data_IF_172395141313
#
_entry.id   IF_172395141313
#
_cell.length_a   1.000
_cell.length_b   1.000
_cell.length_c   1.000
_cell.angle_alpha   90.00
_cell.angle_beta   90.00
_cell.angle_gamma   90.00
#
_symmetry.space_group_name_H-M   'P 1'
#
loop_
_entity.id
_entity.type
_entity.pdbx_description
1 polymer ?
#
# COMPACT_ATOMS: atom_id res chain seq x y z
N UNK A 1 62.16 -18.07 12.46
CA UNK A 1 60.64 -17.24 12.70
C UNK A 1 60.67 -16.34 11.76
N UNK A 2 59.29 -16.92 11.05
CA UNK A 2 58.37 -15.68 10.82
C UNK A 2 57.58 -16.13 9.90
N UNK A 3 55.94 -16.90 9.90
CA UNK A 3 55.45 -17.60 9.34
C UNK A 3 54.23 -16.23 8.43
N UNK A 4 54.20 -16.03 7.51
CA UNK A 4 53.03 -15.81 6.82
C UNK A 4 51.73 -16.08 6.75
N UNK A 5 50.71 -15.05 7.60
CA UNK A 5 49.17 -14.95 7.17
C UNK A 5 48.60 -14.30 6.03
N UNK A 6 48.48 -15.22 5.33
CA UNK A 6 47.58 -14.34 3.89
C UNK A 6 46.37 -14.58 4.67
N UNK A 7 45.45 -13.34 5.03
CA UNK A 7 44.29 -13.03 5.12
C UNK A 7 43.47 -13.29 3.84
N UNK A 8 42.49 -14.77 3.54
CA UNK A 8 42.17 -14.19 2.12
C UNK A 8 40.00 -14.02 2.34
N UNK A 9 40.43 -12.62 1.79
CA UNK A 9 38.73 -12.40 1.91
C UNK A 9 38.18 -12.93 1.14
N UNK A 10 37.50 -13.53 1.36
CA UNK A 10 36.29 -14.59 1.08
C UNK A 10 35.26 -13.23 0.87
N UNK A 11 35.21 -12.59 -0.38
CA UNK A 11 33.82 -11.89 -1.03
C UNK A 11 32.97 -12.87 -1.39
N UNK A 12 31.32 -12.74 -0.31
CA UNK A 12 30.61 -13.45 -0.38
C UNK A 12 29.69 -12.46 -1.62
N UNK A 13 29.64 -13.43 -2.91
CA UNK A 13 28.80 -12.45 -3.74
C UNK A 13 27.61 -12.20 -3.08
N UNK A 14 26.80 -11.69 -2.09
CA UNK A 14 25.61 -11.08 -2.03
C UNK A 14 25.07 -10.40 -2.75
N UNK A 15 23.83 -10.82 -3.66
CA UNK A 15 23.57 -9.87 -5.20
C UNK A 15 22.74 -8.97 -3.60
N UNK A 16 23.42 -7.25 -3.67
CA UNK A 16 23.16 -6.33 -3.30
C UNK A 16 21.62 -6.22 -3.69
N UNK A 17 20.71 -6.06 -2.15
CA UNK A 17 18.89 -5.45 -2.77
C UNK A 17 19.07 -4.82 -3.77
N UNK A 18 19.74 -4.26 -4.02
CA UNK A 18 19.44 -2.58 -5.03
C UNK A 18 19.44 -3.25 -6.73
N UNK A 19 19.64 -4.71 -6.64
CA UNK A 19 18.89 -5.73 -8.04
C UNK A 19 17.85 -5.81 -8.65
N UNK A 20 16.96 -5.98 -7.75
CA UNK A 20 15.64 -5.64 -7.68
C UNK A 20 14.65 -4.90 -8.87
N UNK A 21 14.56 -4.97 -9.86
CA UNK A 21 14.28 -4.42 -11.04
C UNK A 21 12.37 -4.52 -10.23
N UNK A 22 12.02 -3.46 -9.55
CA UNK A 22 10.65 -3.54 -9.19
C UNK A 22 9.58 -4.12 -10.02
N UNK A 23 8.70 -4.77 -9.96
CA UNK A 23 7.57 -5.38 -10.90
C UNK A 23 6.87 -3.99 -11.30
N UNK A 24 6.45 -3.44 -12.38
CA UNK A 24 5.39 -2.51 -13.04
C UNK A 24 4.29 -2.47 -11.97
N UNK A 25 3.75 -1.26 -11.75
CA UNK A 25 3.04 -1.16 -10.84
C UNK A 25 1.73 -1.66 -11.42
N UNK A 26 0.97 -2.19 -10.83
CA UNK A 26 -0.22 -2.55 -11.63
C UNK A 26 -1.46 -1.14 -11.59
N UNK A 27 -1.87 -0.69 -12.93
CA UNK A 27 -2.52 0.67 -12.85
C UNK A 27 -3.67 0.65 -12.02
N UNK A 28 -4.12 -0.76 -11.19
CA UNK A 28 -4.73 -0.05 -9.99
C UNK A 28 -4.53 0.67 -9.08
N UNK A 29 -3.31 0.25 -9.12
CA UNK A 29 -2.57 0.84 -7.74
C UNK A 29 -2.66 2.82 -7.90
N UNK A 30 -2.66 2.88 -9.17
CA UNK A 30 -2.34 4.33 -9.43
C UNK A 30 -3.99 5.31 -9.20
N UNK A 31 -4.97 4.89 -9.17
CA UNK A 31 -6.23 4.84 -9.05
C UNK A 31 -6.23 5.32 -7.61
N UNK A 32 -7.59 6.45 -6.81
CA UNK A 32 -7.39 6.69 -5.87
C UNK A 32 -8.72 5.41 -4.92
N UNK A 33 -8.05 5.05 -4.51
CA UNK A 33 -9.50 4.12 -4.07
C UNK A 33 -10.41 4.83 -2.98
N UNK A 34 -10.63 5.91 -2.91
CA UNK A 34 -11.73 6.64 -2.32
C UNK A 34 -12.04 7.75 -3.06
N UNK A 35 -13.32 8.60 -3.06
CA UNK A 35 -13.67 9.92 -2.96
C UNK A 35 -13.17 10.93 -2.11
N UNK A 36 -12.79 10.33 -1.42
CA UNK A 36 -12.44 11.43 -0.56
C UNK A 36 -10.41 12.16 -1.30
N UNK A 37 -9.54 10.95 -1.26
CA UNK A 37 -8.29 11.00 -2.03
C UNK A 37 -8.76 11.28 -3.55
N UNK A 38 -9.62 10.77 -4.13
CA UNK A 38 -9.66 11.39 -5.77
C UNK A 38 -10.06 12.67 -5.35
N UNK A 39 -10.50 13.62 -4.44
CA UNK A 39 -10.72 14.66 -4.37
C UNK A 39 -9.84 15.95 -3.96
N UNK A 40 -8.54 14.81 -3.69
CA UNK A 40 -7.40 15.70 -3.01
C UNK A 40 -6.27 15.46 -4.49
N UNK A 41 -6.64 14.81 -5.73
CA UNK A 41 -5.48 14.74 -6.67
C UNK A 41 -4.68 13.17 -6.37
N UNK A 42 -5.32 12.41 -5.60
CA UNK A 42 -4.61 11.35 -4.90
C UNK A 42 -3.90 11.35 -3.51
N UNK A 43 -4.00 12.29 -2.87
CA UNK A 43 -3.12 12.58 -1.93
C UNK A 43 -3.87 12.05 -0.59
N UNK A 44 -3.83 10.95 -0.49
CA UNK A 44 -4.28 10.07 0.26
C UNK A 44 -3.96 9.88 1.51
N UNK A 45 -2.30 9.91 1.53
CA UNK A 45 -1.89 9.45 2.84
C UNK A 45 -1.55 10.17 4.18
N UNK A 46 -1.94 11.57 3.90
CA UNK A 46 -2.12 12.66 5.28
C UNK A 46 -3.58 12.48 5.58
N UNK A 47 -4.37 11.41 5.19
CA UNK A 47 -5.92 11.56 5.74
C UNK A 47 -5.86 10.68 6.42
N UNK A 48 -6.17 10.41 7.70
CA UNK A 48 -7.07 9.71 8.73
C UNK A 48 -8.56 9.11 8.73
N UNK A 49 -8.84 8.08 9.21
CA UNK A 49 -9.57 8.26 9.60
C UNK A 49 -11.26 7.66 8.64
N UNK A 50 -10.57 6.67 7.55
CA UNK A 50 -11.75 6.06 6.79
C UNK A 50 -11.49 4.84 6.21
N UNK A 51 -12.49 4.32 5.77
CA UNK A 51 -11.66 2.35 5.79
C UNK A 51 -11.13 2.21 4.64
N UNK A 52 -10.75 3.34 3.40
CA UNK A 52 -9.96 3.27 2.17
C UNK A 52 -8.54 3.33 2.10
N UNK A 53 -8.21 4.02 3.40
CA UNK A 53 -6.88 4.18 3.96
C UNK A 53 -6.17 3.08 4.21
N UNK A 54 -6.59 1.67 3.94
CA UNK A 54 -5.86 0.72 3.71
C UNK A 54 -4.87 0.25 2.86
N UNK A 55 -5.47 0.99 1.36
CA UNK A 55 -4.76 0.74 0.44
C UNK A 55 -3.59 1.95 0.17
N UNK A 56 -3.41 3.06 0.77
CA UNK A 56 -2.44 4.08 0.65
C UNK A 56 -1.79 4.58 2.11
N UNK A 57 -2.43 4.22 3.27
CA UNK A 57 -1.65 4.59 4.20
C UNK A 57 -2.42 3.27 6.04
N UNK A 58 -2.29 2.42 5.59
CA UNK A 58 -2.50 1.35 6.49
C UNK A 58 -2.47 1.76 8.20
N UNK A 59 -1.33 2.38 8.26
CA UNK A 59 -0.92 3.07 9.59
C UNK A 59 -2.25 4.10 9.97
N UNK A 60 -2.97 4.78 9.40
CA UNK A 60 -4.38 6.04 9.37
C UNK A 60 -5.29 5.09 9.26
N UNK A 61 -5.19 4.00 9.92
CA UNK A 61 -6.74 3.37 10.56
C UNK A 61 -6.65 3.68 12.12
N UNK A 62 -5.79 4.02 13.13
CA UNK A 62 -5.76 4.39 13.70
C UNK A 62 -6.74 5.55 14.94
N UNK A 63 -7.17 6.34 14.23
CA UNK A 63 -8.18 6.97 14.51
C UNK A 63 -9.84 6.56 14.41
N UNK A 64 -10.21 5.65 13.79
CA UNK A 64 -11.48 4.70 13.57
C UNK A 64 -11.52 4.21 14.74
N UNK A 65 -12.89 4.86 15.29
CA UNK A 65 -13.63 4.22 16.96
C UNK A 65 -13.88 2.96 16.94
N UNK A 66 -14.81 2.77 15.43
CA UNK A 66 -16.28 1.37 16.06
C UNK A 66 -15.85 0.71 14.57
N UNK A 67 -16.35 1.49 13.50
CA UNK A 67 -16.66 0.55 12.02
C UNK A 67 -16.55 1.81 11.39
N UNK A 68 -15.72 2.03 10.12
CA UNK A 68 -16.01 2.51 8.74
C UNK A 68 -15.88 1.48 7.95
N UNK A 69 -17.02 1.85 6.60
CA UNK A 69 -17.34 1.52 5.62
C UNK A 69 -16.66 2.26 4.50
N UNK A 70 -16.81 2.12 3.26
CA UNK A 70 -16.60 2.74 2.46
C UNK A 70 -16.32 2.15 1.16
N UNK A 71 -17.23 2.56 -0.30
CA UNK A 71 -16.80 1.77 -1.28
C UNK A 71 -17.01 3.46 -2.26
N UNK A 72 -16.13 2.96 -3.50
CA UNK A 72 -16.23 4.56 -4.21
C UNK A 72 -16.27 3.31 -5.91
N UNK A 73 -16.64 4.15 -6.99
CA UNK A 73 -16.90 3.50 -7.99
C UNK A 73 -16.62 4.78 -8.77
N UNK A 74 -15.83 4.67 -10.12
CA UNK A 74 -15.44 5.58 -11.03
C UNK A 74 -15.46 4.90 -12.70
N UNK A 75 -16.19 5.53 -13.35
CA UNK A 75 -16.27 5.65 -14.81
C UNK A 75 -15.08 6.27 -15.20
N UNK A 76 -13.56 5.75 -16.26
CA UNK A 76 -12.74 6.21 -16.99
C UNK A 76 -13.44 6.43 -18.28
N UNK A 77 -12.10 7.02 -19.32
CA UNK A 77 -11.91 6.83 -20.46
C UNK A 77 -11.90 5.51 -20.96
N UNK A 78 -13.16 5.32 -22.25
CA UNK A 78 -12.87 4.19 -23.01
C UNK A 78 -12.98 2.62 -22.10
N UNK A 79 -14.34 2.77 -21.67
CA UNK A 79 -14.80 1.57 -21.06
C UNK A 79 -14.44 1.00 -19.78
N UNK A 80 -13.39 1.56 -19.35
CA UNK A 80 -13.04 1.21 -17.94
C UNK A 80 -13.77 1.84 -16.93
N UNK A 81 -13.58 1.15 -16.06
CA UNK A 81 -14.39 1.49 -14.64
C UNK A 81 -13.61 0.34 -13.66
N UNK A 82 -13.64 1.39 -12.60
CA UNK A 82 -12.82 1.30 -11.36
C UNK A 82 -14.54 1.37 -9.91
N UNK A 83 -13.85 0.17 -9.44
CA UNK A 83 -14.59 0.34 -8.26
C UNK A 83 -13.97 -0.27 -6.93
N UNK A 84 -13.86 0.21 -5.86
CA UNK A 84 -13.58 -0.33 -4.36
C UNK A 84 -14.72 -0.53 -3.12
N UNK A 85 -14.40 -1.25 -2.06
CA UNK A 85 -14.70 -1.39 -1.50
C UNK A 85 -14.08 -1.72 -0.09
N UNK A 86 -14.02 -1.02 1.44
CA UNK A 86 -13.01 -1.31 2.23
C UNK A 86 -14.27 -1.43 3.11
N UNK A 87 -13.66 -1.81 4.70
CA UNK A 87 -14.08 -2.16 5.76
C UNK A 87 -13.32 -2.04 6.84
N UNK A 88 -13.16 -1.23 7.84
CA UNK A 88 -12.08 -1.28 9.29
C UNK A 88 -12.86 -1.41 10.05
N UNK A 89 -13.11 -2.01 11.14
CA UNK A 89 -13.46 -2.53 12.63
C UNK A 89 -12.50 -2.15 13.85
N UNK A 90 -12.71 -1.67 14.67
CA UNK A 90 -12.27 -1.50 15.99
C UNK A 90 -12.19 -2.66 16.80
N UNK A 91 -11.47 -3.59 17.33
CA UNK A 91 -11.74 -4.69 18.67
C UNK A 91 -10.78 -4.42 19.19
N UNK A 92 -10.99 -3.61 20.58
CA UNK A 92 -10.56 -3.19 21.56
C UNK A 92 -9.53 -2.13 21.12
N UNK A 93 -8.21 -3.06 21.74
CA UNK A 93 -6.69 -2.31 20.83
C UNK A 93 -6.48 -2.37 19.51
N UNK A 94 -7.06 -2.75 18.83
CA UNK A 94 -6.65 -3.90 17.51
C UNK A 94 -7.80 -3.24 16.24
N UNK A 95 -7.05 -2.47 15.11
CA UNK A 95 -7.74 -1.96 13.89
C UNK A 95 -7.36 -3.20 13.24
N UNK A 96 -8.63 -4.16 12.73
CA UNK A 96 -8.59 -4.87 11.79
C UNK A 96 -9.34 -4.00 10.28
N UNK A 97 -8.23 -4.47 9.03
CA UNK A 97 -9.29 -3.70 7.83
C UNK A 97 -8.70 -4.45 6.89
N UNK A 98 -9.54 -3.92 5.63
CA UNK A 98 -9.46 -4.78 4.79
C UNK A 98 -10.45 -4.32 3.46
N UNK A 99 -9.71 -4.55 2.45
CA UNK A 99 -10.56 -4.21 0.91
C UNK A 99 -10.44 -4.79 -0.23
N UNK A 100 -10.83 -4.35 -1.67
CA UNK A 100 -11.36 -4.81 -2.22
C UNK A 100 -11.14 -3.69 -3.53
N UNK A 101 -10.67 -4.11 -4.49
CA UNK A 101 -10.66 -3.13 -5.69
C UNK A 101 -10.61 -4.34 -6.76
N UNK A 102 -11.30 -3.13 -7.56
CA UNK A 102 -11.32 -3.96 -9.09
C UNK A 102 -11.49 -3.19 -9.79
N UNK A 103 -10.85 -3.23 -10.83
CA UNK A 103 -10.53 -2.68 -12.39
C UNK A 103 -11.17 -3.43 -13.43
N UNK A 104 -11.69 -3.18 -14.57
CA UNK A 104 -11.78 -3.32 -16.03
C UNK A 104 -11.16 -2.93 -17.18
#
# INVERSE_FOLDING_TARGET
MRTAWAAGLLVLTSPLGGQVVPPPIPVIADVAASVRSAGLGGAATGLPGYAAVVFDNPSAIGPIRVLSVEGAYAQGRDDLWYATAAAVARTGPVNIGGGYRYLR
#
